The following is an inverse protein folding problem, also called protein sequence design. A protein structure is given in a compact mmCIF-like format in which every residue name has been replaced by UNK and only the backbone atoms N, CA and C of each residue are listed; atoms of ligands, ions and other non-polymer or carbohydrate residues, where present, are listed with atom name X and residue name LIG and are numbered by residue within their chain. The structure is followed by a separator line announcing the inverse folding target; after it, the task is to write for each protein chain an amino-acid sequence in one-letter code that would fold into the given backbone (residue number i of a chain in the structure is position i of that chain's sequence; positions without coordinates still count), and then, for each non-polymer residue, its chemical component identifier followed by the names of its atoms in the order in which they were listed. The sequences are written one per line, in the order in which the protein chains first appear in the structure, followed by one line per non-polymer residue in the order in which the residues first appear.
data_IF_656477342299
#
_entry.id   IF_656477342299
#
_cell.length_a   1.000
_cell.length_b   1.000
_cell.length_c   1.000
_cell.angle_alpha   90.00
_cell.angle_beta   90.00
_cell.angle_gamma   90.00
#
_symmetry.space_group_name_H-M   'P 1'
#
loop_
_entity.id
_entity.type
_entity.pdbx_description
1 polymer ?
#
# COMPACT_ATOMS: atom_id res chain seq x y z
N UNK A 1 21.88 -19.01 -17.51
CA UNK A 1 21.43 -18.74 -19.03
C UNK A 1 20.15 -19.23 -19.60
N UNK A 2 19.64 -18.77 -20.95
CA UNK A 2 18.30 -19.16 -21.76
C UNK A 2 17.24 -18.17 -20.96
N UNK A 3 17.16 -17.20 -21.41
CA UNK A 3 15.59 -16.33 -21.76
C UNK A 3 14.88 -16.80 -22.47
N UNK A 4 13.88 -16.46 -22.74
CA UNK A 4 13.12 -15.67 -23.61
C UNK A 4 11.44 -15.35 -23.56
N UNK A 5 11.47 -14.30 -24.29
CA UNK A 5 10.19 -13.23 -24.41
C UNK A 5 8.85 -13.83 -24.50
N UNK A 6 7.78 -12.99 -23.75
CA UNK A 6 6.64 -12.80 -24.60
C UNK A 6 6.30 -11.34 -24.79
N UNK A 7 5.78 -11.47 -26.12
CA UNK A 7 6.00 -10.27 -26.72
C UNK A 7 4.33 -9.41 -27.24
N UNK A 8 4.59 -7.83 -26.72
CA UNK A 8 3.87 -7.01 -27.00
C UNK A 8 2.13 -7.36 -26.75
N UNK A 9 1.11 -6.59 -26.10
CA UNK A 9 0.13 -5.90 -26.31
C UNK A 9 0.31 -4.26 -26.19
N UNK A 10 -0.10 -3.44 -27.57
CA UNK A 10 -0.40 -2.23 -27.45
C UNK A 10 -0.35 -1.10 -26.47
N UNK A 11 0.44 -0.74 -26.10
CA UNK A 11 0.76 0.57 -25.21
C UNK A 11 -0.09 2.28 -26.25
N UNK A 12 -1.23 2.81 -25.86
CA UNK A 12 -1.97 4.02 -26.47
C UNK A 12 -1.08 5.05 -25.63
N UNK A 13 0.14 5.65 -26.41
CA UNK A 13 0.01 6.91 -25.78
C UNK A 13 0.93 7.49 -24.61
N UNK A 14 2.47 7.05 -24.82
CA UNK A 14 3.61 8.48 -24.88
C UNK A 14 3.32 9.34 -23.62
N UNK A 15 4.17 9.12 -22.13
CA UNK A 15 5.49 10.31 -21.74
C UNK A 15 6.16 9.07 -21.48
N UNK A 16 7.36 10.04 -22.18
CA UNK A 16 8.89 9.75 -21.48
C UNK A 16 9.16 10.57 -20.22
N UNK A 17 9.89 9.95 -19.55
CA UNK A 17 10.35 11.00 -18.20
C UNK A 17 9.27 11.04 -17.30
N UNK A 18 9.75 10.16 -15.69
CA UNK A 18 9.41 10.79 -14.69
C UNK A 18 9.10 9.19 -14.20
N UNK A 19 8.92 8.64 -13.11
CA UNK A 19 8.63 7.65 -11.98
C UNK A 19 7.06 7.92 -12.67
N UNK A 20 6.26 6.24 -13.58
CA UNK A 20 5.05 6.30 -14.17
C UNK A 20 4.56 6.19 -12.48
N UNK A 21 3.56 6.72 -11.91
CA UNK A 21 2.76 6.90 -10.97
C UNK A 21 1.51 6.42 -11.21
N UNK A 22 1.18 5.08 -10.28
CA UNK A 22 0.31 4.18 -10.34
C UNK A 22 -0.98 4.60 -10.11
N UNK A 23 -1.90 4.09 -11.00
CA UNK A 23 -3.11 4.80 -11.57
C UNK A 23 -4.05 3.93 -10.44
N UNK A 24 -4.36 4.49 -9.03
CA UNK A 24 -5.43 4.07 -7.99
C UNK A 24 -6.85 3.54 -8.52
N UNK A 25 -6.97 4.03 -10.05
CA UNK A 25 -8.21 3.51 -10.66
C UNK A 25 -8.17 2.41 -11.63
N UNK A 26 -6.74 2.05 -11.61
CA UNK A 26 -6.62 1.23 -12.92
C UNK A 26 -6.69 -0.15 -12.04
N UNK A 27 -7.77 -1.41 -12.52
CA UNK A 27 -7.86 -2.63 -11.60
C UNK A 27 -6.34 -3.56 -12.14
N UNK A 28 -6.06 -3.71 -12.52
CA UNK A 28 -4.77 -4.31 -13.11
C UNK A 28 -3.85 -4.18 -12.36
N UNK A 29 -3.29 -2.66 -12.47
CA UNK A 29 -2.33 -2.43 -11.62
C UNK A 29 -2.54 -2.80 -10.06
N UNK A 30 -3.75 -2.03 -9.67
CA UNK A 30 -3.97 -2.93 -8.30
C UNK A 30 -4.25 -4.16 -7.84
N UNK A 31 -4.28 -4.75 -9.13
CA UNK A 31 -3.74 -6.57 -7.97
C UNK A 31 -2.31 -6.68 -8.08
N UNK A 32 -1.28 -5.75 -9.05
CA UNK A 32 -0.02 -5.70 -9.27
C UNK A 32 0.52 -5.55 -7.70
N UNK A 33 -0.02 -4.58 -7.22
CA UNK A 33 0.30 -3.97 -5.57
C UNK A 33 0.17 -4.80 -4.86
N UNK A 34 -1.50 -5.03 -4.98
CA UNK A 34 -1.87 -6.74 -3.70
C UNK A 34 -1.25 -7.83 -3.77
N UNK A 35 -0.45 -8.22 -5.09
CA UNK A 35 0.61 -9.12 -5.14
C UNK A 35 1.62 -8.78 -4.66
N UNK A 36 1.87 -8.10 -4.50
CA UNK A 36 3.51 -7.40 -3.61
C UNK A 36 3.16 -7.05 -2.74
N UNK A 37 2.37 -6.62 -2.04
CA UNK A 37 2.29 -6.52 -0.39
C UNK A 37 1.69 -7.98 0.01
N UNK A 38 1.00 -9.22 -0.86
CA UNK A 38 1.07 -10.67 -0.34
C UNK A 38 2.64 -11.33 -0.56
N UNK A 39 3.20 -10.75 -1.23
CA UNK A 39 4.45 -11.54 -1.31
C UNK A 39 5.33 -11.15 0.01
N UNK A 40 5.02 -9.88 0.68
CA UNK A 40 5.93 -9.82 1.71
C UNK A 40 5.82 -9.82 3.24
N UNK A 41 4.26 -10.43 3.26
CA UNK A 41 3.55 -10.83 4.26
C UNK A 41 3.85 -12.22 4.67
N UNK A 42 3.58 -12.65 5.90
CA UNK A 42 2.91 -13.93 5.96
C UNK A 42 1.15 -14.22 6.58
N UNK A 43 0.58 -13.89 6.00
CA UNK A 43 -0.84 -13.71 6.18
C UNK A 43 -1.57 -14.77 6.89
N UNK A 44 -1.33 -14.74 8.75
CA UNK A 44 -1.93 -16.14 9.48
C UNK A 44 -3.64 -16.16 9.21
N UNK A 45 -3.96 -15.04 8.74
CA UNK A 45 -5.66 -15.41 7.59
C UNK A 45 -5.79 -14.09 7.20
N UNK A 46 -7.17 -14.10 6.19
CA UNK A 46 -7.46 -13.03 5.35
C UNK A 46 -8.29 -12.04 6.13
N UNK A 47 -8.03 -10.51 6.46
CA UNK A 47 -8.25 -9.13 7.35
C UNK A 47 -9.50 -9.58 6.23
N UNK A 48 -10.66 -9.33 7.29
CA UNK A 48 -11.80 -9.02 7.03
C UNK A 48 -12.40 -7.01 7.43
N UNK A 49 -11.19 -6.80 8.34
CA UNK A 49 -11.77 -5.42 8.60
C UNK A 49 -10.24 -4.55 8.10
N UNK A 50 -10.44 -3.22 7.47
CA UNK A 50 -9.45 -2.76 6.81
C UNK A 50 -9.71 -1.28 8.19
N UNK A 51 -8.94 -0.56 8.44
CA UNK A 51 -8.69 0.54 9.49
C UNK A 51 -7.14 1.54 8.66
N UNK A 52 -8.11 2.80 8.86
CA UNK A 52 -7.20 3.63 8.55
C UNK A 52 -6.70 5.00 9.61
N UNK A 53 -5.71 5.09 10.17
CA UNK A 53 -5.63 5.75 11.17
C UNK A 53 -5.46 7.15 10.55
N UNK A 54 -5.64 8.15 10.98
CA UNK A 54 -6.12 9.39 10.58
C UNK A 54 -5.16 10.19 11.43
N UNK A 55 -5.11 11.39 11.98
CA UNK A 55 -3.72 12.10 12.53
C UNK A 55 -4.00 11.72 13.90
N UNK A 56 -3.13 11.51 14.62
CA UNK A 56 -3.69 11.19 16.18
C UNK A 56 -3.41 9.85 16.43
N UNK A 57 -4.30 9.42 15.63
CA UNK A 57 -4.73 7.69 15.79
C UNK A 57 -3.65 6.66 15.43
N UNK A 58 -2.59 6.79 15.28
CA UNK A 58 -1.64 6.35 14.50
C UNK A 58 -0.85 5.00 16.01
N UNK A 59 -1.68 5.35 17.46
CA UNK A 59 -1.13 4.34 18.42
C UNK A 59 -2.27 3.21 17.86
N UNK A 60 -3.18 3.30 17.29
CA UNK A 60 -4.17 1.97 17.52
C UNK A 60 -3.26 1.20 16.90
N UNK A 61 -2.04 1.48 15.59
CA UNK A 61 -1.48 0.23 14.82
C UNK A 61 -0.75 -0.70 16.31
N UNK A 62 -0.09 0.15 17.18
CA UNK A 62 0.64 -0.31 18.38
C UNK A 62 0.03 -0.78 19.39
N UNK A 63 -1.66 -0.99 19.22
CA UNK A 63 -2.68 -2.09 19.99
C UNK A 63 -2.48 -3.39 19.41
N UNK A 64 -1.84 -3.30 17.91
CA UNK A 64 -2.31 -4.92 17.54
C UNK A 64 -1.28 -5.89 17.87
N UNK A 65 -2.07 -7.25 18.80
CA UNK A 65 -1.32 -8.25 18.66
C UNK A 65 -0.71 -9.01 17.15
N UNK A 66 0.28 -9.71 17.58
CA UNK A 66 0.75 -10.34 16.57
C UNK A 66 1.21 -9.48 14.98
N UNK A 67 1.62 -8.40 15.34
CA UNK A 67 2.12 -7.43 14.57
C UNK A 67 2.74 -8.26 12.97
N UNK A 68 2.30 -8.15 11.86
CA UNK A 68 3.31 -8.15 10.95
C UNK A 68 3.54 -6.67 9.81
N UNK A 69 4.26 -5.81 10.61
CA UNK A 69 4.53 -4.89 9.65
C UNK A 69 5.06 -4.46 8.44
N UNK A 70 4.29 -3.87 7.55
CA UNK A 70 5.18 -3.52 5.97
C UNK A 70 5.11 -2.29 5.97
N UNK A 71 6.33 -1.47 5.62
CA UNK A 71 6.34 -0.08 5.21
C UNK A 71 5.78 0.34 3.98
N UNK A 72 5.51 1.45 4.14
CA UNK A 72 4.70 1.60 2.86
C UNK A 72 5.79 1.74 1.75
N UNK A 73 7.19 2.55 1.89
CA UNK A 73 8.56 2.98 1.47
C UNK A 73 8.73 1.28 0.82
N UNK A 74 7.85 -0.22 0.93
CA UNK A 74 8.34 -1.13 0.28
C UNK A 74 7.01 -1.27 -0.75
N UNK A 75 6.23 -0.74 -0.64
CA UNK A 75 4.95 -0.81 -1.37
C UNK A 75 5.46 0.36 -2.88
N UNK A 76 5.70 -0.47 -4.13
CA UNK A 76 6.03 0.33 -5.03
C UNK A 76 4.70 0.72 -5.38
N UNK A 77 4.88 2.32 -5.94
CA UNK A 77 3.62 3.59 -6.09
C UNK A 77 2.84 3.62 -4.87
N UNK A 78 2.86 3.72 -3.48
CA UNK A 78 2.83 4.09 -2.34
C UNK A 78 3.41 5.19 -2.35
N UNK A 79 2.81 6.64 -1.53
CA UNK A 79 3.34 8.02 -1.49
C UNK A 79 4.00 7.88 -0.24
N UNK A 80 5.49 8.50 -0.03
CA UNK A 80 6.01 8.02 1.38
C UNK A 80 5.40 9.76 2.05
N UNK A 81 5.01 9.23 2.80
CA UNK A 81 4.62 10.49 3.99
C UNK A 81 5.65 11.31 5.01
N UNK A 82 6.02 12.38 4.01
CA UNK A 82 7.01 13.10 5.07
C UNK A 82 6.48 14.21 6.55
N UNK A 83 5.19 13.58 6.57
CA UNK A 83 4.39 14.21 7.97
C UNK A 83 4.62 13.56 9.29
N UNK A 84 4.94 14.48 10.15
CA UNK A 84 5.34 14.35 11.28
C UNK A 84 4.23 13.84 12.17
N UNK A 85 3.94 12.72 12.50
CA UNK A 85 3.15 11.55 13.10
C UNK A 85 2.41 10.55 11.75
N UNK A 86 2.87 10.36 10.98
CA UNK A 86 2.76 9.25 10.15
C UNK A 86 3.94 8.38 9.57
N UNK A 87 3.81 7.42 10.50
CA UNK A 87 4.99 6.56 10.65
C UNK A 87 4.35 5.76 9.23
N UNK A 88 4.13 5.51 8.57
CA UNK A 88 4.01 4.94 7.11
C UNK A 88 3.81 3.42 6.93
N UNK A 89 3.21 2.67 7.36
CA UNK A 89 2.67 0.97 8.08
C UNK A 89 1.88 0.90 7.68
N UNK A 90 1.74 -0.37 7.12
CA UNK A 90 0.58 -1.16 6.84
C UNK A 90 0.76 -2.81 8.20
N UNK A 91 -0.15 -2.54 8.65
CA UNK A 91 -0.21 -3.05 9.68
C UNK A 91 -0.59 -4.38 9.96
N UNK A 92 -0.56 -5.68 9.82
CA UNK A 92 -1.67 -6.93 9.86
C UNK A 92 -1.37 -7.60 11.57
N UNK A 93 -2.60 -8.51 11.52
CA UNK A 93 -2.41 -8.85 13.13
C UNK A 93 -3.83 -8.72 13.55
N UNK A 94 -3.76 -8.85 15.03
CA UNK A 94 -5.37 -9.19 16.35
C UNK A 94 -5.74 -8.02 16.24
N UNK A 95 -6.75 -7.58 16.40
CA UNK A 95 -7.39 -6.19 17.58
C UNK A 95 -8.50 -6.68 18.06
N UNK A 96 -8.84 -6.49 19.28
CA UNK A 96 -10.21 -7.34 19.45
C UNK A 96 -10.32 -8.69 19.18
N UNK A 97 -9.75 -9.25 19.17
CA UNK A 97 -10.11 -11.21 18.82
C UNK A 97 -10.17 -11.04 16.84
N UNK A 98 -10.05 -10.18 16.30
CA UNK A 98 -10.23 -9.94 15.02
C UNK A 98 -9.03 -9.75 14.38
N UNK A 99 -8.37 -10.46 13.36
CA UNK A 99 -7.95 -9.93 12.00
C UNK A 99 -7.76 -9.21 11.70
N UNK A 100 -7.08 -7.89 11.40
CA UNK A 100 -7.02 -6.88 10.89
C UNK A 100 -6.22 -6.54 9.91
N UNK A 101 -6.45 -5.76 8.93
CA UNK A 101 -4.96 -4.57 8.09
C UNK A 101 -5.37 -3.06 8.37
N UNK A 102 -4.55 -2.97 9.44
CA UNK A 102 -4.44 -1.22 9.52
C UNK A 102 -3.34 -0.21 8.98
N UNK A 103 -3.95 0.54 8.50
CA UNK A 103 -2.71 1.31 8.00
C UNK A 103 -2.28 2.48 8.79
N UNK A 104 -1.58 2.69 9.16
CA UNK A 104 -0.72 3.49 10.36
C UNK A 104 -0.12 4.91 9.34
N UNK A 105 -1.36 5.74 9.37
CA UNK A 105 -1.22 6.80 8.39
C UNK A 105 -2.27 6.62 7.04
N UNK A 106 -2.67 8.23 6.67
CA UNK A 106 -3.16 8.29 5.27
C UNK A 106 -2.42 9.46 4.53
N UNK A 107 -2.63 9.19 2.93
CA UNK A 107 -2.56 9.81 2.01
C UNK A 107 -3.18 11.45 1.66
N UNK A 108 -2.80 12.59 1.87
CA UNK A 108 -3.65 13.98 2.02
C UNK A 108 -3.39 14.09 0.23
N UNK A 109 -4.23 14.65 -0.35
CA UNK A 109 -4.45 14.80 -2.09
C UNK A 109 -3.58 16.06 -2.33
N UNK A 110 -3.52 17.18 -0.96
CA UNK A 110 -3.10 18.36 -1.23
C UNK A 110 -1.17 17.90 -0.90
N UNK A 111 -0.60 16.84 -0.16
CA UNK A 111 0.83 16.21 -0.30
C UNK A 111 1.40 15.89 -1.26
N UNK A 112 0.60 14.87 -2.44
CA UNK A 112 1.17 14.51 -3.41
C UNK A 112 0.71 14.62 -4.40
N UNK A 113 -0.34 16.20 -5.08
CA UNK A 113 -0.86 16.07 -6.23
C UNK A 113 -1.86 15.04 -6.61
N UNK A 114 -2.43 14.23 -5.82
CA UNK A 114 -3.57 12.98 -6.08
C UNK A 114 -4.80 13.43 -6.50
N UNK A 115 -5.38 13.02 -7.13
CA UNK A 115 -6.90 13.71 -7.23
C UNK A 115 -7.84 12.60 -6.76
N UNK A 116 -7.38 11.87 -5.25
CA UNK A 116 -7.80 10.96 -4.56
C UNK A 116 -7.52 11.04 -3.48
N UNK A 117 -8.17 11.19 -2.00
CA UNK A 117 -7.72 11.19 -1.12
C UNK A 117 -8.29 9.68 -0.78
N UNK A 118 -7.32 8.88 0.18
CA UNK A 118 -7.15 7.95 1.31
C UNK A 118 -6.49 8.13 2.33
#
# INVERSE_FOLDING_TARGET
MNGLYVQNGHLPNGNSHGISMFDPRDYDELLQITDVVRSQVDLKETPTIGIICGSGLGDIGDCIKEPQVLSYKKIPGFPSTSVVGHKGNMIFGYLGGKYVVCMQGRFHPYEHGMDLAL
#
